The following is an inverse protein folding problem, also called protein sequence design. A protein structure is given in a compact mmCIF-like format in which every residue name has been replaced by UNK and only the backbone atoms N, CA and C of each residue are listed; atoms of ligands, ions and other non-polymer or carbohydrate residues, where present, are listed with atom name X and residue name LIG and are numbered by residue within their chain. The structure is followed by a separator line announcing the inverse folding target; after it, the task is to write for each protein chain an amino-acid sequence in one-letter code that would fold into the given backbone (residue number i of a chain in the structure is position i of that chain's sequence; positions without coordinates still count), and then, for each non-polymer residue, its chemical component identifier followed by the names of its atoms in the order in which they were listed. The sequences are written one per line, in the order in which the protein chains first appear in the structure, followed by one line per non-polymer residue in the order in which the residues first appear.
data_IF_257138793719
#
_entry.id   IF_257138793719
#
_cell.length_a   1.000
_cell.length_b   1.000
_cell.length_c   1.000
_cell.angle_alpha   90.00
_cell.angle_beta   90.00
_cell.angle_gamma   90.00
#
_symmetry.space_group_name_H-M   'P 1'
#
loop_
_entity.id
_entity.type
_entity.pdbx_description
1 polymer ?
#
# COMPACT_ATOMS: atom_id res chain seq x y z
N UNK A 1 13.23 30.33 14.26
CA UNK A 1 13.90 29.49 15.35
C UNK A 1 14.02 27.80 14.24
N UNK A 2 14.67 27.20 13.73
CA UNK A 2 14.64 25.93 13.13
C UNK A 2 15.10 24.90 13.84
N UNK A 3 14.13 24.00 14.57
CA UNK A 3 14.54 22.97 15.37
C UNK A 3 14.72 22.07 14.57
N UNK A 4 16.03 21.30 14.45
CA UNK A 4 16.85 20.45 13.96
C UNK A 4 16.03 19.13 13.47
N UNK A 5 15.65 18.95 12.26
CA UNK A 5 15.46 17.56 11.87
C UNK A 5 16.78 16.70 11.68
N UNK A 6 17.64 16.89 12.40
CA UNK A 6 18.76 16.13 11.63
C UNK A 6 18.60 14.46 12.46
N UNK A 7 18.02 14.48 13.41
CA UNK A 7 17.94 13.35 14.18
C UNK A 7 17.57 11.99 13.74
N UNK A 8 16.06 12.12 12.64
CA UNK A 8 15.48 10.91 11.87
C UNK A 8 16.66 10.17 10.50
N UNK A 9 17.25 11.47 9.82
CA UNK A 9 17.71 11.29 9.30
C UNK A 9 18.99 9.81 8.88
N UNK A 10 19.90 10.24 10.32
CA UNK A 10 20.84 8.74 10.70
C UNK A 10 19.85 7.65 10.92
N UNK A 11 19.45 7.44 11.71
CA UNK A 11 17.96 6.02 11.96
C UNK A 11 17.97 5.58 11.04
N UNK A 12 17.53 6.52 10.19
CA UNK A 12 16.37 5.93 8.66
C UNK A 12 17.74 5.02 7.77
N UNK A 13 18.80 5.75 7.83
CA UNK A 13 20.26 5.26 6.81
C UNK A 13 20.28 4.02 7.49
N UNK A 14 21.05 3.79 8.97
CA UNK A 14 21.19 2.74 9.58
C UNK A 14 20.33 1.42 9.38
N UNK A 15 18.92 1.49 9.28
CA UNK A 15 17.76 0.82 8.63
C UNK A 15 17.97 0.71 7.11
N UNK A 16 18.57 1.19 6.54
CA UNK A 16 18.37 1.23 5.01
C UNK A 16 20.04 0.25 4.81
N UNK A 17 20.90 0.32 5.40
CA UNK A 17 22.17 -0.43 4.98
C UNK A 17 22.20 -2.20 5.69
N UNK A 18 21.00 -2.13 6.85
CA UNK A 18 20.26 -3.52 6.90
C UNK A 18 19.82 -4.47 5.82
N UNK A 19 18.92 -3.26 5.25
CA UNK A 19 17.91 -4.05 4.28
C UNK A 19 18.45 -4.18 2.43
N UNK A 20 19.55 -3.65 2.58
CA UNK A 20 19.91 -3.52 1.02
C UNK A 20 20.55 -4.84 0.57
N UNK A 21 20.89 -5.56 1.74
CA UNK A 21 21.61 -6.58 1.17
C UNK A 21 20.90 -7.99 1.32
N UNK A 22 19.71 -8.05 1.41
CA UNK A 22 18.71 -9.45 1.27
C UNK A 22 17.27 -9.09 0.68
N UNK A 23 17.15 -7.58 0.27
CA UNK A 23 16.01 -7.22 -0.42
C UNK A 23 15.72 -7.82 -1.81
N UNK A 24 15.93 -8.75 -2.67
CA UNK A 24 15.26 -9.54 -3.81
C UNK A 24 14.36 -9.61 -3.82
N UNK A 25 13.82 -9.59 -2.88
CA UNK A 25 12.11 -10.08 -2.70
C UNK A 25 10.91 -8.85 -2.41
N UNK A 26 11.64 -7.89 -1.36
CA UNK A 26 11.02 -7.35 -0.41
C UNK A 26 9.86 -6.03 -0.89
N UNK A 27 10.28 -5.28 -1.93
CA UNK A 27 8.60 -4.62 -2.38
C UNK A 27 9.21 -4.85 -3.75
N UNK A 28 8.06 -4.45 -4.78
CA UNK A 28 8.17 -4.25 -5.78
C UNK A 28 6.84 -2.76 -6.35
N UNK A 29 6.92 -1.80 -7.43
CA UNK A 29 5.97 -1.28 -8.04
C UNK A 29 5.62 -1.95 -9.25
N UNK A 30 5.73 -3.33 -9.94
CA UNK A 30 5.61 -3.93 -10.70
C UNK A 30 4.62 -5.20 -10.75
N UNK A 31 3.95 -4.93 -9.29
CA UNK A 31 3.60 -5.82 -8.92
C UNK A 31 2.01 -6.62 -8.81
N UNK A 32 1.27 -5.26 -8.59
CA UNK A 32 0.43 -5.09 -8.70
C UNK A 32 -0.08 -3.21 -9.87
N UNK A 33 -1.71 -3.55 -10.21
CA UNK A 33 -1.89 -2.15 -11.10
C UNK A 33 -2.88 -1.80 -10.31
N UNK A 34 -3.21 -0.42 -9.85
CA UNK A 34 -4.39 0.49 -9.85
C UNK A 34 -4.48 1.30 -11.09
N UNK A 35 -6.03 1.70 -10.80
CA UNK A 35 -6.98 2.28 -11.98
C UNK A 35 -7.59 3.61 -11.27
N UNK A 36 -8.19 4.38 -12.04
CA UNK A 36 -9.18 5.23 -11.28
C UNK A 36 -10.62 5.16 -12.68
N UNK A 37 -11.77 4.82 -11.85
CA UNK A 37 -12.86 4.46 -12.28
C UNK A 37 -12.75 5.59 -13.69
N UNK A 38 -13.20 5.17 -14.73
CA UNK A 38 -14.06 6.08 -15.64
C UNK A 38 -14.73 7.31 -15.29
N UNK A 39 -15.70 7.31 -14.92
CA UNK A 39 -16.41 7.99 -14.26
C UNK A 39 -15.91 8.11 -13.00
N UNK A 40 -14.97 9.34 -12.45
CA UNK A 40 -14.85 9.72 -11.20
C UNK A 40 -15.65 9.95 -9.99
N UNK A 41 -16.76 10.27 -10.21
CA UNK A 41 -17.75 10.62 -9.39
C UNK A 41 -18.34 9.21 -8.55
N UNK A 42 -17.68 8.18 -9.21
CA UNK A 42 -18.09 7.11 -8.24
C UNK A 42 -17.29 6.99 -7.34
N UNK A 43 -16.04 7.65 -7.40
CA UNK A 43 -14.97 7.53 -6.22
C UNK A 43 -15.59 8.39 -4.73
N UNK A 44 -16.94 9.67 -4.91
CA UNK A 44 -17.47 9.78 -3.48
C UNK A 44 -18.22 8.84 -2.92
N UNK A 45 -18.46 7.60 -3.62
CA UNK A 45 -19.48 6.34 -2.75
C UNK A 45 -18.26 5.73 -2.57
N UNK A 46 -16.97 5.32 -2.08
CA UNK A 46 -16.31 4.41 -1.90
C UNK A 46 -15.27 4.76 -0.60
N UNK A 47 -15.58 3.77 0.00
CA UNK A 47 -13.86 4.13 1.59
C UNK A 47 -12.81 3.48 0.38
N UNK A 48 -11.60 3.92 1.50
CA UNK A 48 -10.33 3.39 1.21
C UNK A 48 -10.23 2.07 0.74
N UNK A 49 -10.70 1.17 1.59
CA UNK A 49 -10.75 -0.51 1.31
C UNK A 49 -11.67 -0.53 0.37
N UNK A 50 -13.02 0.00 -0.50
CA UNK A 50 -13.56 -0.61 -1.10
C UNK A 50 -12.80 -0.11 -2.91
N UNK A 51 -12.09 1.11 -2.48
CA UNK A 51 -11.44 1.32 -3.93
C UNK A 51 -10.07 0.37 -4.47
N UNK A 52 -9.17 -0.24 -2.89
CA UNK A 52 -8.63 -1.12 -3.40
C UNK A 52 -8.84 -2.32 -3.67
N UNK A 53 -10.55 -2.97 -3.20
CA UNK A 53 -10.86 -3.86 -3.62
C UNK A 53 -11.02 -3.98 -4.92
N UNK A 54 -11.44 -2.57 -5.80
CA UNK A 54 -12.05 -2.76 -6.85
C UNK A 54 -11.23 -2.06 -7.84
N UNK A 55 -10.70 -1.40 -7.49
CA UNK A 55 -9.71 -0.92 -8.31
C UNK A 55 -8.13 -1.09 -8.49
N UNK A 56 -7.79 -2.31 -7.61
CA UNK A 56 -6.38 -3.12 -7.68
C UNK A 56 -6.70 -4.34 -8.05
N UNK A 57 -5.83 -4.11 -9.09
CA UNK A 57 -4.86 -5.69 -9.69
C UNK A 57 -3.88 -6.23 -9.06
N UNK A 58 -3.70 -7.49 -8.35
CA UNK A 58 -2.67 -7.83 -8.34
C UNK A 58 -2.27 -9.05 -9.32
N UNK A 59 -0.54 -8.68 -9.81
CA UNK A 59 -0.44 -9.71 -10.61
C UNK A 59 0.29 -11.45 -10.18
N UNK A 60 0.52 -12.13 -10.94
CA UNK A 60 0.31 -13.92 -10.11
C UNK A 60 1.33 -13.73 -9.50
N UNK A 61 2.30 -13.23 -9.56
CA UNK A 61 3.62 -13.54 -8.49
C UNK A 61 2.84 -13.06 -7.00
N UNK A 62 2.60 -12.28 -7.23
CA UNK A 62 1.83 -11.33 -5.47
C UNK A 62 0.56 -11.82 -5.39
N UNK A 63 -0.29 -12.41 -6.12
CA UNK A 63 -0.88 -13.03 -5.59
C UNK A 63 -0.78 -14.61 -5.16
N UNK A 64 -0.11 -15.43 -5.28
CA UNK A 64 0.57 -16.75 -4.57
C UNK A 64 0.97 -16.10 -3.40
N UNK A 65 2.06 -15.09 -3.01
CA UNK A 65 2.60 -14.66 -1.89
C UNK A 65 1.18 -14.43 -1.14
N UNK A 66 0.58 -13.14 -1.49
CA UNK A 66 -0.83 -12.65 -0.86
C UNK A 66 -1.45 -14.00 -0.37
N UNK A 67 -2.17 -15.08 -1.04
CA UNK A 67 -2.32 -16.13 -0.56
C UNK A 67 -2.14 -17.07 0.33
N UNK A 68 -1.00 -17.17 -0.04
CA UNK A 68 0.01 -18.03 1.45
C UNK A 68 -0.31 -17.42 2.37
N UNK A 69 -0.18 -15.99 2.42
CA UNK A 69 -0.32 -15.19 3.91
C UNK A 69 -1.30 -15.74 4.09
N UNK A 70 -2.61 -15.09 3.24
CA UNK A 70 -3.90 -15.02 3.84
C UNK A 70 -4.74 -16.46 4.30
N UNK A 71 -3.94 -17.39 3.67
CA UNK A 71 -4.04 -18.95 4.25
C UNK A 71 -3.60 -19.13 5.29
N UNK A 72 -2.60 -18.51 5.95
CA UNK A 72 -1.98 -19.23 7.38
C UNK A 72 -3.15 -18.44 8.36
N UNK A 73 -3.77 -17.14 7.72
CA UNK A 73 -3.78 -16.25 9.09
C UNK A 73 -5.52 -16.29 8.98
N UNK A 74 -6.15 -16.76 7.89
CA UNK A 74 -7.50 -17.14 7.84
C UNK A 74 -8.00 -17.10 8.80
N UNK A 75 -9.98 -17.27 9.26
CA UNK A 75 -10.58 -17.92 10.03
C UNK A 75 -11.48 -19.15 9.42
N UNK A 76 -11.91 -19.81 9.83
CA UNK A 76 -12.77 -20.94 9.17
C UNK A 76 -13.64 -20.51 8.01
N UNK A 77 -13.79 -19.14 8.33
CA UNK A 77 -15.11 -18.49 7.43
C UNK A 77 -14.07 -18.17 5.93
N UNK A 78 -13.05 -18.16 5.63
CA UNK A 78 -12.39 -17.73 4.84
C UNK A 78 -11.99 -15.97 5.07
N UNK A 79 -12.04 -15.72 6.23
CA UNK A 79 -11.89 -14.45 6.59
C UNK A 79 -11.29 -13.61 7.00
N UNK A 80 -9.89 -12.64 7.22
CA UNK A 80 -8.66 -12.73 8.40
C UNK A 80 -9.27 -11.24 8.85
N UNK A 81 -9.45 -11.34 10.28
CA UNK A 81 -9.55 -10.16 11.44
C UNK A 81 -8.64 -9.15 10.74
N UNK A 82 -9.40 -7.84 10.86
CA UNK A 82 -8.30 -6.49 11.15
C UNK A 82 -7.22 -6.55 12.06
N UNK A 83 -7.31 -6.83 13.24
CA UNK A 83 -6.58 -7.45 14.76
C UNK A 83 -5.60 -7.78 13.86
N UNK A 84 -5.51 -8.97 12.90
CA UNK A 84 -4.06 -9.46 12.56
C UNK A 84 -3.25 -9.12 11.63
N UNK A 85 -3.79 -7.79 10.68
CA UNK A 85 -3.78 -7.42 9.47
C UNK A 85 -2.04 -6.73 9.61
N UNK A 86 -1.69 -6.28 10.91
CA UNK A 86 -0.37 -6.05 10.78
C UNK A 86 0.76 -6.60 11.11
N UNK A 87 0.41 -8.15 11.04
CA UNK A 87 1.29 -9.39 11.55
C UNK A 87 1.43 -9.96 10.40
N UNK A 88 0.13 -10.10 9.54
CA UNK A 88 0.47 -10.85 8.38
C UNK A 88 0.90 -10.20 7.26
N UNK A 89 0.66 -8.25 7.47
CA UNK A 89 1.53 -7.72 6.24
C UNK A 89 3.24 -7.92 6.62
N UNK A 90 3.62 -7.83 7.94
CA UNK A 90 4.99 -7.98 8.42
C UNK A 90 5.39 -8.95 7.67
N UNK A 91 4.67 -10.20 7.91
CA UNK A 91 4.98 -11.80 7.35
C UNK A 91 4.89 -11.69 5.85
N UNK A 92 3.94 -10.99 5.13
CA UNK A 92 4.41 -10.52 3.83
C UNK A 92 5.69 -10.52 3.44
N UNK A 93 6.43 -9.80 3.86
CA UNK A 93 7.16 -8.86 4.21
C UNK A 93 8.23 -9.59 4.78
N UNK A 94 8.35 -11.08 5.25
CA UNK A 94 9.42 -11.68 5.74
C UNK A 94 9.92 -10.74 7.03
N UNK A 95 8.73 -10.11 7.78
CA UNK A 95 9.36 -9.46 9.02
C UNK A 95 9.96 -8.33 8.89
N UNK A 96 10.18 -7.89 7.45
CA UNK A 96 11.66 -6.53 6.75
C UNK A 96 10.99 -5.09 7.64
N UNK A 97 9.37 -5.43 7.49
CA UNK A 97 9.11 -3.40 8.37
C UNK A 97 8.25 -4.38 9.77
N UNK A 98 8.49 -2.80 10.78
CA UNK A 98 7.85 -2.94 11.99
C UNK A 98 6.57 -2.90 11.77
N UNK A 99 5.71 -3.56 12.91
CA UNK A 99 4.26 -3.26 13.03
C UNK A 99 3.88 -2.05 13.19
N UNK A 100 4.48 -1.23 13.68
CA UNK A 100 4.07 0.44 14.00
C UNK A 100 3.59 1.21 12.39
N UNK A 101 5.06 1.00 11.78
CA UNK A 101 4.67 1.69 10.55
C UNK A 101 3.81 1.01 9.69
N UNK A 102 3.78 -0.16 10.26
CA UNK A 102 2.58 -0.75 9.58
C UNK A 102 1.01 -0.55 9.56
N UNK A 103 1.19 -0.29 11.24
CA UNK A 103 -0.07 0.59 11.55
C UNK A 103 -0.48 1.86 11.08
N UNK A 104 0.74 2.26 10.92
CA UNK A 104 0.51 4.22 10.97
C UNK A 104 -0.33 3.83 9.11
N UNK A 105 -0.16 2.78 8.14
CA UNK A 105 -0.71 2.77 6.95
C UNK A 105 -2.19 2.26 7.09
N UNK A 106 -2.46 1.33 8.08
CA UNK A 106 -3.55 0.89 8.36
C UNK A 106 -4.83 1.83 8.90
N UNK A 107 -4.14 3.09 9.06
CA UNK A 107 -5.21 4.07 9.80
C UNK A 107 -5.63 4.60 8.40
N UNK A 108 -5.05 5.08 7.92
CA UNK A 108 -5.24 5.43 6.44
C UNK A 108 -6.24 5.06 5.62
N UNK A 109 -6.38 3.53 5.68
CA UNK A 109 -7.45 2.53 5.35
C UNK A 109 -8.81 2.25 5.90
N UNK A 110 -9.12 3.72 6.93
CA UNK A 110 -10.31 3.53 7.95
C UNK A 110 -11.28 2.49 7.74
N UNK A 111 -10.49 1.35 8.55
CA UNK A 111 -10.65 -0.13 8.81
C UNK A 111 -11.39 -0.29 10.53
N UNK A 112 -12.75 -0.60 10.16
CA UNK A 112 -13.23 -0.84 11.82
C UNK A 112 -12.21 -2.16 12.60
N UNK A 113 -12.08 -2.00 13.68
CA UNK A 113 -10.92 -2.43 14.69
C UNK A 113 -11.60 -4.36 14.51
N UNK A 114 -12.64 -4.31 14.71
CA UNK A 114 -13.49 -5.55 15.03
C UNK A 114 -14.33 -5.88 13.60
N UNK A 115 -14.04 -5.52 12.31
CA UNK A 115 -13.99 -5.60 11.00
C UNK A 115 -13.34 -7.12 10.51
N UNK A 116 -13.91 -7.98 9.67
CA UNK A 116 -13.23 -9.22 9.10
C UNK A 116 -12.85 -9.05 7.30
N UNK A 117 -11.90 -9.08 6.56
CA UNK A 117 -11.87 -8.92 5.37
C UNK A 117 -11.69 -10.05 4.25
N UNK A 118 -11.88 -10.07 3.24
CA UNK A 118 -11.80 -10.81 2.19
C UNK A 118 -10.24 -11.09 1.74
N UNK A 119 -10.15 -12.40 1.60
CA UNK A 119 -8.56 -12.25 0.11
C UNK A 119 -8.63 -10.99 -0.64
N UNK A 120 -9.67 -10.81 -1.31
CA UNK A 120 -9.67 -9.78 -2.38
C UNK A 120 -9.04 -8.80 -1.38
N UNK A 121 -9.98 -8.21 -0.51
CA UNK A 121 -9.93 -6.88 -0.01
C UNK A 121 -8.00 -6.90 0.99
N UNK A 122 -7.84 -7.80 1.34
CA UNK A 122 -6.45 -8.39 2.06
C UNK A 122 -5.51 -8.15 0.58
N UNK A 123 -5.30 -8.45 -0.27
CA UNK A 123 -4.69 -8.52 -1.44
C UNK A 123 -4.65 -7.00 -1.99
N UNK A 124 -5.86 -6.69 -1.96
CA UNK A 124 -5.74 -5.02 -2.49
C UNK A 124 -4.84 -4.15 -1.48
N UNK A 125 -4.94 -4.36 -0.06
CA UNK A 125 -4.41 -3.78 0.98
C UNK A 125 -3.10 -4.16 1.04
N UNK A 126 -2.13 -4.77 0.74
CA UNK A 126 -1.13 -5.37 0.85
C UNK A 126 -0.44 -4.88 -0.29
N UNK A 127 -1.24 -4.80 -1.64
CA UNK A 127 -0.45 -4.15 -2.63
C UNK A 127 -0.40 -2.40 -2.57
N UNK A 128 -1.52 -2.09 -1.79
CA UNK A 128 -1.11 -0.59 -1.25
C UNK A 128 0.15 -0.41 -0.30
N UNK A 129 -0.08 -1.22 0.84
CA UNK A 129 0.89 -1.24 1.73
C UNK A 129 2.28 -1.17 0.75
N UNK A 130 2.56 -2.25 -0.17
CA UNK A 130 4.13 -2.31 -0.89
C UNK A 130 3.95 -0.68 -1.05
N UNK A 131 2.83 0.01 -2.13
CA UNK A 131 3.21 1.68 -2.69
C UNK A 131 3.55 2.17 -1.88
N UNK A 132 2.94 2.44 -0.69
CA UNK A 132 3.06 3.07 0.65
C UNK A 132 4.68 3.11 1.37
N UNK A 133 5.07 1.66 1.18
CA UNK A 133 6.32 1.62 2.35
C UNK A 133 7.40 2.22 1.27
N UNK A 134 7.41 1.87 0.07
CA UNK A 134 7.86 2.11 -1.24
C UNK A 134 8.49 3.55 -1.16
N UNK A 135 7.52 4.29 -1.24
CA UNK A 135 7.23 5.80 -1.27
C UNK A 135 8.16 6.48 -0.20
N UNK A 136 8.08 5.91 1.53
CA UNK A 136 8.38 6.80 2.35
C UNK A 136 9.87 6.32 2.04
N UNK A 137 10.23 4.81 1.93
CA UNK A 137 11.61 4.64 1.80
C UNK A 137 12.56 5.00 0.56
N UNK A 138 11.66 5.19 -0.49
CA UNK A 138 12.03 5.94 -1.73
C UNK A 138 13.44 7.33 -1.47
N UNK A 139 14.39 6.85 -2.07
CA UNK A 139 15.40 8.16 -2.05
C UNK A 139 15.13 8.89 -3.26
N UNK A 140 15.35 10.38 -3.13
CA UNK A 140 14.90 11.61 -4.20
C UNK A 140 16.12 10.70 -5.11
N UNK A 141 17.41 10.25 -5.47
CA UNK A 141 18.18 10.33 -5.97
C UNK A 141 18.13 8.79 -6.75
N UNK A 142 17.77 8.08 -6.63
CA UNK A 142 17.81 6.52 -7.22
C UNK A 142 17.70 6.37 -8.44
N UNK A 143 18.33 6.04 -9.76
CA UNK A 143 18.24 5.65 -10.77
C UNK A 143 17.22 4.36 -10.77
N UNK A 144 16.42 4.16 -9.89
CA UNK A 144 15.95 2.62 -10.02
C UNK A 144 15.01 2.25 -11.18
N UNK A 145 15.42 1.16 -12.29
CA UNK A 145 14.97 0.52 -13.59
C UNK A 145 13.41 0.39 -12.71
N UNK A 146 13.41 -0.04 -11.61
CA UNK A 146 12.15 -0.88 -10.75
C UNK A 146 11.00 0.44 -10.99
N UNK A 147 10.72 1.28 -11.07
CA UNK A 147 9.55 2.69 -11.34
C UNK A 147 9.20 2.28 -12.44
N UNK A 148 9.34 1.12 -13.11
CA UNK A 148 8.31 1.36 -14.45
C UNK A 148 6.96 0.80 -14.26
N UNK A 149 5.78 2.39 -13.48
CA UNK A 149 4.78 1.56 -12.93
C UNK A 149 3.94 1.38 -14.34
N UNK A 150 2.85 0.64 -14.77
CA UNK A 150 2.20 -0.39 -16.00
C UNK A 150 2.27 1.49 -16.52
N UNK A 151 2.13 1.89 -17.80
CA UNK A 151 1.78 2.61 -18.75
C UNK A 151 0.21 3.31 -18.54
N UNK A 152 -0.74 2.27 -18.31
CA UNK A 152 -2.12 2.65 -18.63
C UNK A 152 -1.85 3.34 -16.85
N UNK A 153 -1.45 2.87 -15.83
CA UNK A 153 -1.46 2.99 -14.12
C UNK A 153 -0.55 4.68 -14.27
N UNK A 154 0.12 4.72 -14.72
CA UNK A 154 0.76 6.23 -15.37
C UNK A 154 -0.47 7.33 -16.07
N UNK A 155 -0.76 7.24 -16.78
CA UNK A 155 -2.14 7.52 -17.50
C UNK A 155 -3.03 7.81 -16.95
N UNK A 156 -3.57 6.90 -15.71
CA UNK A 156 -4.96 6.78 -15.24
C UNK A 156 -4.94 8.00 -13.55
N UNK A 157 -3.05 7.58 -13.08
CA UNK A 157 -2.94 8.86 -12.44
C UNK A 157 -2.43 10.36 -12.57
N UNK A 158 -2.09 10.17 -13.97
CA UNK A 158 -1.05 11.57 -14.74
C UNK A 158 -2.66 12.60 -14.12
N UNK A 159 -2.26 13.99 -13.67
CA UNK A 159 -3.21 14.88 -13.50
C UNK A 159 -4.26 14.74 -12.08
N UNK A 160 -3.87 13.47 -11.35
CA UNK A 160 -4.88 13.10 -10.95
C UNK A 160 -5.71 14.68 -9.67
N UNK A 161 -4.68 15.39 -9.60
CA UNK A 161 -5.21 16.75 -9.20
C UNK A 161 -6.68 17.15 -9.93
N UNK A 162 -6.79 17.55 -11.16
CA UNK A 162 -7.08 18.08 -11.89
C UNK A 162 -8.30 16.63 -12.14
N UNK A 163 -8.53 15.78 -12.07
CA UNK A 163 -9.45 15.30 -12.29
C UNK A 163 -10.44 14.71 -11.31
N UNK A 164 -9.59 14.97 -10.37
CA UNK A 164 -10.14 15.48 -8.92
C UNK A 164 -10.75 16.67 -8.85
N UNK A 165 -11.11 17.72 -9.73
CA UNK A 165 -11.57 18.91 -9.26
C UNK A 165 -13.02 19.00 -9.60
N UNK A 166 -13.68 19.16 -8.20
CA UNK A 166 -15.38 19.29 -8.19
C UNK A 166 -15.76 17.85 -7.74
N UNK A 167 -14.92 16.86 -7.01
CA UNK A 167 -15.20 15.41 -6.52
C UNK A 167 -15.19 15.15 -5.26
N UNK A 168 -16.38 15.23 -4.32
CA UNK A 168 -15.94 15.29 -3.31
C UNK A 168 -15.70 13.78 -2.83
N UNK A 169 -14.49 13.37 -2.77
CA UNK A 169 -14.20 12.16 -2.09
C UNK A 169 -13.97 12.30 -0.55
N UNK A 170 -14.02 11.26 0.22
CA UNK A 170 -13.54 11.19 1.36
C UNK A 170 -11.87 11.48 1.38
N UNK A 171 -11.28 12.37 2.66
CA UNK A 171 -10.16 12.94 2.80
C UNK A 171 -9.21 11.26 3.13
N UNK A 172 -9.48 10.58 3.84
CA UNK A 172 -8.81 8.90 3.72
C UNK A 172 -8.47 8.45 2.15
N UNK A 173 -9.39 8.65 1.71
CA UNK A 173 -9.64 7.77 0.10
C UNK A 173 -8.59 9.41 -0.55
N UNK A 174 -8.63 10.27 -0.66
CA UNK A 174 -7.91 11.04 -1.23
C UNK A 174 -6.30 11.12 -1.25
N UNK A 175 -6.11 10.52 0.15
CA UNK A 175 -4.50 10.44 0.67
C UNK A 175 -4.03 9.47 0.58
N UNK A 176 -4.92 8.30 0.26
CA UNK A 176 -4.36 6.66 -0.37
C UNK A 176 -3.68 7.09 -2.05
N UNK A 177 -4.84 8.26 -2.36
CA UNK A 177 -4.67 8.38 -4.36
C UNK A 177 -3.47 8.59 -4.44
N UNK A 178 -2.74 9.43 -3.26
CA UNK A 178 -1.42 10.40 -3.57
C UNK A 178 -0.29 9.68 -3.81
N UNK A 179 -0.12 7.85 -2.87
CA UNK A 179 0.33 6.81 -2.67
C UNK A 179 1.07 6.51 -3.62
N UNK A 180 -0.57 6.11 -4.67
CA UNK A 180 -0.30 5.25 -5.45
C UNK A 180 0.43 5.73 -6.54
#
# INVERSE_FOLDING_TARGET
MYKNLNGLSAKTNDIFYSYSDSSNVALSQKTSRFWIPFDVKILETLTPKEYLEKYCRINHRRWIVYKRIFDKYKDNEAQLKVEVLPDALSDAYMGTFDNRLIGQMIVLLDLPSNSKITFTQFSGIAAFSERYLFKIFRRPDSKDSQLQKDILEILDFSSLEWKLVGVNISSTLRQILTYI
#
